data_IF_135593770477
#
_entry.id   IF_135593770477
#
_cell.length_a   1.000
_cell.length_b   1.000
_cell.length_c   1.000
_cell.angle_alpha   90.00
_cell.angle_beta   90.00
_cell.angle_gamma   90.00
#
_symmetry.space_group_name_H-M   'P 1'
#
loop_
_entity.id
_entity.type
_entity.pdbx_description
1 polymer ?
#
# COMPACT_ATOMS: atom_id res chain seq x y z
N UNK A 1 -21.73 5.72 2.95
CA UNK A 1 -21.31 5.39 4.12
C UNK A 1 -19.73 6.28 4.08
N UNK A 2 -19.94 7.20 4.81
CA UNK A 2 -18.48 8.37 4.85
C UNK A 2 -17.23 7.91 5.89
N UNK A 3 -16.81 6.83 5.81
CA UNK A 3 -15.18 5.95 7.02
C UNK A 3 -14.61 7.18 7.05
N UNK A 4 -15.12 8.18 8.17
CA UNK A 4 -14.37 8.91 8.74
C UNK A 4 -13.58 7.67 9.75
N UNK A 5 -12.67 7.88 8.68
CA UNK A 5 -11.28 7.12 9.11
C UNK A 5 -10.40 8.45 9.86
N UNK A 6 -10.41 8.55 11.20
CA UNK A 6 -10.05 9.50 12.40
C UNK A 6 -8.51 9.48 12.37
N UNK A 7 -7.93 9.23 11.23
CA UNK A 7 -6.06 9.44 11.14
C UNK A 7 -5.07 9.50 12.15
N UNK A 8 -5.84 10.08 13.39
CA UNK A 8 -5.00 11.02 14.67
C UNK A 8 -4.38 10.36 15.57
N UNK A 9 -4.66 8.92 15.34
CA UNK A 9 -4.06 8.15 16.86
C UNK A 9 -2.68 6.77 16.26
N UNK A 10 -2.49 7.27 15.23
CA UNK A 10 -1.34 6.59 14.57
C UNK A 10 0.53 6.66 14.41
N UNK A 11 -0.03 7.92 14.78
CA UNK A 11 1.72 8.99 14.20
C UNK A 11 2.11 8.60 15.86
N UNK A 12 2.29 7.81 17.05
CA UNK A 12 2.69 7.71 18.36
C UNK A 12 3.73 5.63 17.89
N UNK A 13 3.91 4.95 17.19
CA UNK A 13 4.55 3.62 17.19
C UNK A 13 5.23 3.70 15.87
N UNK A 14 4.58 4.14 15.01
CA UNK A 14 5.65 3.88 13.83
C UNK A 14 5.96 5.09 12.84
N UNK A 15 7.34 5.18 13.13
CA UNK A 15 7.72 6.14 11.88
C UNK A 15 7.10 6.22 10.47
N UNK A 16 5.94 6.10 10.22
CA UNK A 16 5.12 6.06 8.49
C UNK A 16 5.50 7.23 8.11
N UNK A 17 6.67 7.55 7.49
CA UNK A 17 7.55 8.55 6.81
C UNK A 17 6.29 8.52 5.57
N UNK A 18 5.76 9.28 5.07
CA UNK A 18 4.98 8.73 3.96
C UNK A 18 6.19 9.38 3.25
N UNK A 19 6.93 8.45 2.85
CA UNK A 19 7.72 8.29 1.14
C UNK A 19 7.16 8.94 0.07
N UNK A 20 7.58 9.93 -0.02
CA UNK A 20 6.69 10.19 -1.20
C UNK A 20 7.01 9.99 -3.07
N UNK A 21 7.37 8.88 -2.81
CA UNK A 21 7.06 7.46 -4.05
C UNK A 21 7.40 6.53 -3.14
N UNK A 22 6.81 5.39 -3.39
CA UNK A 22 6.23 4.10 -3.01
C UNK A 22 6.27 3.12 -4.60
N UNK A 23 6.72 2.73 -4.90
CA UNK A 23 6.25 1.52 -6.16
C UNK A 23 5.70 0.18 -5.61
N UNK A 24 4.73 -0.07 -6.28
CA UNK A 24 4.38 -1.32 -5.61
C UNK A 24 3.91 -1.87 -7.08
N UNK A 25 4.12 -2.88 -7.54
CA UNK A 25 3.94 -4.13 -8.15
C UNK A 25 2.77 -4.97 -7.67
N UNK A 26 2.18 -4.99 -8.32
CA UNK A 26 0.51 -6.28 -7.95
C UNK A 26 0.94 -7.55 -9.09
N UNK A 27 1.13 -8.49 -8.21
CA UNK A 27 1.05 -10.31 -9.29
C UNK A 27 0.01 -10.94 -8.59
N UNK A 28 -0.63 -11.80 -9.44
CA UNK A 28 -2.17 -12.64 -8.95
C UNK A 28 -2.11 -13.13 -7.57
N UNK A 29 -0.80 -13.50 -7.53
CA UNK A 29 -0.05 -14.29 -5.88
C UNK A 29 0.37 -13.47 -4.80
N UNK A 30 0.78 -12.06 -5.18
CA UNK A 30 1.68 -11.28 -4.18
C UNK A 30 1.68 -9.96 -4.50
N UNK A 31 1.93 -8.96 -3.63
CA UNK A 31 2.41 -7.68 -3.41
C UNK A 31 3.73 -7.53 -3.21
N UNK A 32 4.65 -6.57 -4.17
CA UNK A 32 6.14 -6.37 -3.88
C UNK A 32 6.07 -4.79 -4.01
N UNK A 33 6.48 -4.38 -2.58
CA UNK A 33 6.44 -2.98 -2.53
C UNK A 33 7.80 -2.63 -2.47
N UNK A 34 8.74 -1.10 -3.22
CA UNK A 34 9.85 -0.95 -3.20
C UNK A 34 10.12 0.20 -3.29
N UNK A 35 10.89 0.96 -1.66
CA UNK A 35 10.66 1.79 -1.22
C UNK A 35 11.84 3.05 -2.25
N UNK A 36 11.25 4.07 -2.36
CA UNK A 36 11.33 4.80 -3.49
C UNK A 36 11.73 6.37 -2.94
N UNK A 37 12.24 6.98 -3.22
CA UNK A 37 12.81 8.64 -3.35
C UNK A 37 12.09 9.59 -3.76
N UNK A 38 11.87 10.44 -3.64
CA UNK A 38 11.50 11.94 -4.05
C UNK A 38 11.56 11.87 -5.77
N UNK A 39 12.92 11.90 -5.88
CA UNK A 39 13.14 11.19 -7.36
C UNK A 39 13.36 9.84 -8.30
N UNK A 40 12.62 9.61 -7.44
CA UNK A 40 12.61 7.65 -8.08
C UNK A 40 13.17 7.12 -7.91
N UNK A 41 14.32 7.24 -7.31
CA UNK A 41 15.68 6.38 -6.80
C UNK A 41 15.28 5.28 -6.03
N UNK A 42 15.98 4.53 -5.80
CA UNK A 42 15.86 3.40 -4.75
C UNK A 42 16.49 4.01 -3.92
N UNK A 43 15.53 4.22 -2.31
CA UNK A 43 16.15 4.69 -1.27
C UNK A 43 16.30 3.00 -0.29
N UNK A 44 16.65 1.51 -0.84
CA UNK A 44 16.60 0.82 -0.46
C UNK A 44 16.93 -0.76 -0.65
N UNK A 45 17.90 -0.83 -0.64
CA UNK A 45 18.54 -2.70 -1.39
C UNK A 45 17.60 -3.80 -1.55
N UNK A 46 16.46 -3.17 -0.30
CA UNK A 46 15.31 -4.54 0.04
C UNK A 46 13.94 -3.92 -0.68
N UNK A 47 12.91 -4.64 -0.59
CA UNK A 47 11.44 -4.24 -0.41
C UNK A 47 10.62 -5.40 0.25
N UNK A 48 9.67 -4.92 0.15
CA UNK A 48 8.41 -5.52 1.06
C UNK A 48 7.53 -6.80 0.12
N UNK A 49 7.91 -7.86 0.43
CA UNK A 49 6.72 -8.83 -0.66
C UNK A 49 5.62 -9.64 0.69
N UNK A 50 4.85 -9.42 0.27
CA UNK A 50 3.36 -10.04 1.06
C UNK A 50 2.45 -11.05 0.01
N UNK A 51 3.02 -12.12 0.48
CA UNK A 51 2.36 -13.16 0.14
C UNK A 51 0.63 -13.19 -0.10
N UNK A 52 0.16 -12.95 -1.11
CA UNK A 52 -1.69 -12.83 -1.15
C UNK A 52 -2.18 -13.77 -0.37
N UNK A 53 -1.90 -15.35 -0.21
CA UNK A 53 -2.45 -16.52 -0.20
C UNK A 53 -2.42 -16.95 1.42
N UNK A 54 -1.06 -16.44 1.59
CA UNK A 54 -0.88 -16.63 3.43
C UNK A 54 -1.17 -15.58 3.80
N UNK A 55 -0.79 -14.71 3.71
CA UNK A 55 -0.68 -13.48 4.06
C UNK A 55 0.52 -12.57 4.94
N UNK A 56 1.61 -13.70 4.80
CA UNK A 56 3.00 -13.44 4.69
C UNK A 56 3.98 -12.54 4.56
N UNK A 57 4.36 -12.00 5.63
CA UNK A 57 5.26 -10.52 5.08
C UNK A 57 6.28 -10.79 5.49
N UNK A 58 7.18 -10.52 4.07
CA UNK A 58 9.11 -11.00 4.03
C UNK A 58 8.92 -9.67 3.85
N UNK A 59 10.67 -9.40 4.30
CA UNK A 59 11.56 -8.36 3.60
C UNK A 59 12.54 -8.83 2.47
N UNK A 60 12.45 -8.71 1.06
CA UNK A 60 13.69 -9.33 0.43
C UNK A 60 14.37 -8.20 0.08
N UNK A 61 15.72 -9.07 0.10
CA UNK A 61 16.77 -8.36 -0.78
C UNK A 61 16.56 -8.42 -2.11
N UNK A 62 16.75 -6.86 -2.97
CA UNK A 62 16.31 -7.08 -4.53
C UNK A 62 17.57 -7.51 -5.20
N UNK A 63 18.73 -7.99 -4.77
CA UNK A 63 19.96 -8.52 -5.14
C UNK A 63 19.36 -10.31 -5.71
N UNK A 64 19.18 -10.76 -4.39
CA UNK A 64 18.94 -12.13 -4.13
C UNK A 64 17.39 -12.17 -5.22
N UNK A 65 16.68 -11.60 -5.21
CA UNK A 65 15.33 -11.54 -5.91
C UNK A 65 14.97 -10.54 -6.89
N UNK A 66 15.10 -10.55 -7.89
CA UNK A 66 15.05 -9.01 -8.86
C UNK A 66 13.19 -9.02 -9.03
N UNK A 67 12.39 -7.99 -8.77
CA UNK A 67 11.35 -7.85 -9.41
C UNK A 67 11.10 -8.07 -10.39
N UNK A 68 10.64 -8.96 -11.35
CA UNK A 68 10.17 -9.12 -12.66
C UNK A 68 9.01 -8.02 -13.54
N UNK A 69 8.68 -7.51 -13.51
CA UNK A 69 7.81 -6.65 -13.54
C UNK A 69 6.75 -6.51 -15.22
N UNK A 70 7.23 -7.84 -16.04
CA UNK A 70 6.63 -8.40 -17.34
C UNK A 70 5.07 -8.67 -17.06
N UNK A 71 5.02 -9.31 -16.07
CA UNK A 71 3.36 -9.42 -15.61
C UNK A 71 3.05 -8.82 -14.33
N UNK A 72 3.66 -7.89 -14.31
CA UNK A 72 2.98 -7.07 -12.88
C UNK A 72 2.20 -5.53 -13.59
N UNK A 73 0.99 -5.71 -12.84
CA UNK A 73 0.25 -4.46 -12.85
C UNK A 73 1.59 -3.28 -11.75
N UNK A 74 1.93 -2.33 -12.58
CA UNK A 74 2.79 -0.96 -11.76
C UNK A 74 1.84 -0.13 -10.96
N UNK A 75 1.80 -0.16 -9.91
CA UNK A 75 1.12 1.67 -9.45
C UNK A 75 2.36 1.89 -8.56
N UNK A 76 2.33 3.16 -8.81
CA UNK A 76 2.32 4.37 -7.65
C UNK A 76 1.50 4.45 -6.64
N UNK A 77 2.22 4.58 -5.77
CA UNK A 77 1.63 4.92 -4.39
C UNK A 77 2.19 5.80 -3.57
N UNK A 78 1.68 6.91 -2.61
CA UNK A 78 2.73 7.61 -1.61
C UNK A 78 2.65 7.23 -0.05
N UNK A 79 1.99 6.19 0.08
CA UNK A 79 2.44 4.61 1.10
C UNK A 79 1.30 4.12 1.39
N UNK A 80 1.30 3.13 2.44
CA UNK A 80 0.38 2.16 2.58
C UNK A 80 -0.10 2.55 4.38
N UNK A 81 -1.46 2.62 4.43
CA UNK A 81 -1.99 3.38 5.90
C UNK A 81 -2.03 1.85 6.60
N UNK A 82 -2.27 0.41 6.02
CA UNK A 82 -2.36 -0.88 6.46
C UNK A 82 -3.14 -2.01 5.76
N UNK A 83 -3.14 -3.50 6.69
CA UNK A 83 -3.97 -4.63 5.89
C UNK A 83 -4.96 -4.37 6.69
N UNK A 84 -6.30 -4.81 6.48
CA UNK A 84 -7.81 -4.64 6.84
C UNK A 84 -8.19 -6.30 6.57
N UNK A 85 -8.92 -6.66 7.63
CA UNK A 85 -9.08 -8.07 7.50
C UNK A 85 -11.18 -7.47 6.89
N UNK A 86 -11.77 -8.15 5.67
CA UNK A 86 -12.65 -7.64 5.20
C UNK A 86 -13.28 -9.27 4.93
N UNK A 87 -15.31 -9.07 5.03
CA UNK A 87 -15.94 -10.16 5.12
C UNK A 87 -15.23 -11.22 4.07
N UNK A 88 -15.04 -10.75 2.62
CA UNK A 88 -13.81 -11.46 1.58
C UNK A 88 -12.58 -12.00 1.95
N UNK A 89 -12.14 -11.65 3.19
CA UNK A 89 -10.49 -11.87 3.16
C UNK A 89 -9.35 -10.44 3.54
N UNK A 90 -8.72 -10.76 3.51
CA UNK A 90 -7.64 -9.71 3.66
C UNK A 90 -7.23 -8.69 2.51
N UNK A 91 -7.11 -7.09 2.60
CA UNK A 91 -6.90 -6.40 1.86
C UNK A 91 -5.74 -5.05 2.01
N UNK A 92 -5.70 -4.76 1.60
CA UNK A 92 -4.19 -3.65 1.26
C UNK A 92 -4.96 -2.47 0.98
N UNK A 93 -4.69 -1.17 2.20
CA UNK A 93 -5.27 0.02 1.83
C UNK A 93 -3.65 0.40 1.89
N UNK A 94 -4.13 1.89 0.25
CA UNK A 94 -2.63 2.33 0.33
C UNK A 94 -3.20 3.56 0.23
N UNK A 95 -2.06 4.39 -0.22
CA UNK A 95 -2.33 5.90 -0.16
C UNK A 95 -1.97 6.74 -1.97
N UNK A 96 -2.77 6.66 -2.34
CA UNK A 96 -2.73 6.62 -4.17
C UNK A 96 -2.61 8.76 -4.64
N UNK A 97 -3.55 9.52 -3.55
CA UNK A 97 -2.76 10.80 -3.50
C UNK A 97 -2.76 11.23 -2.30
N UNK A 98 -2.17 12.18 -2.04
CA UNK A 98 -1.81 13.31 -0.91
C UNK A 98 -1.40 14.26 -1.42
N UNK A 99 -1.90 15.41 -0.63
CA UNK A 99 -1.46 16.82 -1.22
C UNK A 99 -0.52 17.16 0.44
N UNK A 100 0.60 18.29 0.05
CA UNK A 100 1.12 18.82 1.17
C UNK A 100 0.72 19.96 1.41
N UNK A 101 0.35 19.96 2.82
CA UNK A 101 -0.37 20.90 3.32
C UNK A 101 0.33 22.30 4.48
N UNK A 102 1.75 21.57 4.64
CA UNK A 102 2.92 22.55 4.70
C UNK A 102 3.60 22.23 5.65
N UNK A 103 4.61 22.11 6.15
CA UNK A 103 5.70 21.92 6.81
C UNK A 103 5.60 22.75 8.21
N UNK A 104 5.78 21.86 9.05
CA UNK A 104 5.61 21.94 10.83
C UNK A 104 7.33 21.41 11.19
N UNK A 105 8.00 22.32 11.51
CA UNK A 105 9.38 22.01 12.33
C UNK A 105 10.45 21.27 11.95
N UNK A 106 10.19 21.68 10.26
CA UNK A 106 11.25 20.71 9.09
C UNK A 106 10.70 19.72 8.53
N UNK A 107 9.18 19.31 9.11
CA UNK A 107 9.00 18.02 8.57
C UNK A 107 7.56 18.65 7.62
N UNK A 108 7.38 17.44 6.54
CA UNK A 108 6.39 18.25 5.63
C UNK A 108 5.12 16.96 6.41
N UNK A 109 3.87 17.65 6.39
CA UNK A 109 3.13 17.36 6.32
C UNK A 109 1.89 17.28 5.09
N UNK A 110 1.61 16.28 4.85
CA UNK A 110 0.65 16.09 3.98
C UNK A 110 -0.38 15.21 4.34
N UNK A 111 -1.60 15.47 3.59
CA UNK A 111 -2.90 15.02 3.62
C UNK A 111 -3.32 14.11 2.84
N UNK A 112 -4.08 13.37 3.29
CA UNK A 112 -4.23 12.13 2.23
C UNK A 112 -5.73 12.30 1.55
N UNK A 113 -5.01 12.69 0.11
CA UNK A 113 -6.64 12.73 -0.37
C UNK A 113 -7.66 11.98 -0.85
N UNK A 114 -6.66 10.65 -1.32
CA UNK A 114 -7.34 9.40 -2.01
C UNK A 114 -6.47 8.12 -1.90
N UNK A 115 -7.48 6.94 -1.52
CA UNK A 115 -6.64 5.58 -1.22
C UNK A 115 -7.38 4.60 -2.09
N UNK A 116 -7.07 3.39 -2.01
CA UNK A 116 -7.04 2.59 -2.99
C UNK A 116 -7.05 1.08 -1.83
N UNK A 117 -8.32 0.44 -1.98
CA UNK A 117 -8.23 -1.15 -1.36
C UNK A 117 -8.11 -2.11 -2.02
N UNK A 118 -7.06 -3.05 -1.84
CA UNK A 118 -6.83 -3.72 -2.89
C UNK A 118 -7.41 -5.27 -2.36
N UNK A 119 -7.81 -6.17 -2.74
CA UNK A 119 -8.06 -7.19 -2.05
C UNK A 119 -6.67 -8.51 -2.29
N UNK A 120 -6.72 -9.20 -1.52
CA UNK A 120 -6.00 -10.31 -1.09
C UNK A 120 -6.33 -11.36 -2.11
N UNK A 121 -7.00 -11.96 -1.99
CA UNK A 121 -7.70 -12.52 -3.39
C UNK A 121 -8.86 -12.22 -4.13
N UNK A 122 -8.77 -12.51 -5.11
CA UNK A 122 -10.37 -11.89 -6.41
C UNK A 122 -11.04 -13.13 -5.83
N UNK A 123 -12.18 -13.26 -5.07
CA UNK A 123 -13.09 -14.17 -4.81
C UNK A 123 -14.44 -13.35 -4.21
N UNK A 124 -15.26 -13.12 -5.77
CA UNK A 124 -16.23 -13.21 -5.57
C UNK A 124 -17.56 -13.90 -5.18
N UNK A 125 -17.02 -15.13 -4.96
CA UNK A 125 -18.17 -16.22 -4.26
C UNK A 125 -18.78 -15.89 -2.87
N UNK A 126 -18.57 -15.18 -2.16
CA UNK A 126 -19.39 -14.69 -1.01
C UNK A 126 -19.73 -13.46 -0.90
N UNK A 127 -19.79 -12.63 -2.27
CA UNK A 127 -20.01 -10.65 -1.86
C UNK A 127 -21.70 -11.33 -2.50
N UNK A 128 -22.99 -10.91 -1.91
CA UNK A 128 -23.97 -10.30 -2.20
C UNK A 128 -23.92 -8.78 -3.42
N UNK A 129 -24.80 -9.38 -4.52
CA UNK A 129 -24.80 -8.32 -5.36
C UNK A 129 -24.59 -6.45 -5.29
N UNK A 130 -24.78 -6.45 -3.75
CA UNK A 130 -24.89 -5.08 -3.71
C UNK A 130 -23.31 -4.85 -2.76
N UNK A 131 -22.57 -5.96 -2.85
CA UNK A 131 -20.90 -5.68 -2.41
C UNK A 131 -20.11 -5.73 -3.46
N UNK A 132 -20.63 -6.24 -4.33
CA UNK A 132 -20.03 -6.04 -6.20
C UNK A 132 -19.68 -4.82 -6.34
N UNK A 133 -20.60 -4.14 -6.12
CA UNK A 133 -20.55 -2.37 -6.36
C UNK A 133 -19.94 -1.56 -5.54
N UNK A 134 -19.32 -2.36 -4.44
CA UNK A 134 -17.91 -1.54 -4.20
C UNK A 134 -16.47 -2.59 -4.04
N UNK A 135 -16.15 -3.26 -4.49
CA UNK A 135 -15.51 -4.21 -4.97
C UNK A 135 -14.45 -3.88 -6.52
#
# INVERSE_FOLDING_TARGET
>A
MKYNIQICQLFKICRISISLSSFRCIFPGKFCLEPRGRDGGLVSDTYLEIDRNSGKLSLIKSAEKPILIHDAEVKIIHGIVGIIKLVSGNALIVITKANLKGVLTGHEIWAITETEIIPYEKTTLHLTEKQVIYF
#
